data_IF_996976458145
#
_entry.id   IF_996976458145
#
_cell.length_a   1.000
_cell.length_b   1.000
_cell.length_c   1.000
_cell.angle_alpha   90.00
_cell.angle_beta   90.00
_cell.angle_gamma   90.00
#
_symmetry.space_group_name_H-M   'P 1'
#
loop_
_entity.id
_entity.type
_entity.pdbx_description
1 polymer ?
#
# COMPACT_ATOMS: atom_id res chain seq x y z
N UNK A 1 3.09 4.79 16.05
CA UNK A 1 2.56 4.43 15.29
C UNK A 1 2.76 2.93 14.83
N UNK A 2 4.06 2.59 14.79
CA UNK A 2 4.34 1.11 15.24
C UNK A 2 3.84 0.02 16.48
N UNK A 3 3.71 1.11 17.47
CA UNK A 3 2.88 0.18 18.87
C UNK A 3 1.46 0.34 18.51
N UNK A 4 0.90 0.83 17.24
CA UNK A 4 -0.53 0.82 17.25
C UNK A 4 -0.86 -0.05 16.14
N UNK A 5 -0.31 -0.25 15.49
CA UNK A 5 -0.27 -1.36 14.16
C UNK A 5 0.06 -2.25 14.19
N UNK A 6 1.02 -2.58 15.26
CA UNK A 6 1.47 -4.10 15.62
C UNK A 6 2.76 -3.77 14.98
N UNK A 7 3.58 -3.14 14.36
CA UNK A 7 4.79 -3.16 13.26
C UNK A 7 6.09 -2.89 14.38
N UNK A 8 7.50 -3.29 14.17
CA UNK A 8 8.55 -3.44 14.52
C UNK A 8 9.15 -1.82 14.64
N UNK A 9 8.74 -1.13 13.61
CA UNK A 9 9.33 -0.25 13.80
C UNK A 9 8.58 1.27 12.63
N UNK A 10 8.61 2.52 13.07
CA UNK A 10 7.92 3.22 12.10
C UNK A 10 8.79 4.57 11.63
N UNK A 11 8.18 5.10 10.22
CA UNK A 11 8.92 6.46 10.28
C UNK A 11 8.21 7.47 9.40
N UNK A 12 8.21 8.42 10.13
CA UNK A 12 7.32 9.60 9.69
C UNK A 12 7.48 9.97 8.29
N UNK A 13 6.49 11.02 7.65
CA UNK A 13 6.95 11.24 6.36
C UNK A 13 6.05 12.62 5.94
N UNK A 14 6.58 13.47 5.21
CA UNK A 14 5.67 14.80 5.06
C UNK A 14 3.82 14.37 4.64
N UNK A 15 3.79 13.70 3.98
CA UNK A 15 2.53 13.13 3.08
C UNK A 15 2.30 12.05 3.17
N UNK A 16 0.82 11.29 3.41
CA UNK A 16 0.73 10.13 3.10
C UNK A 16 1.53 9.49 1.42
N UNK A 17 0.96 10.01 0.94
CA UNK A 17 1.94 9.86 -0.72
C UNK A 17 3.18 10.00 -0.68
N UNK A 18 4.10 10.49 0.16
CA UNK A 18 5.51 10.38 0.34
C UNK A 18 5.76 9.27 1.48
N UNK A 19 4.66 8.64 2.34
CA UNK A 19 4.90 7.53 2.84
C UNK A 19 4.79 6.04 2.10
N UNK A 20 3.90 6.25 0.44
CA UNK A 20 3.85 5.23 -0.04
C UNK A 20 5.07 5.24 -1.44
N UNK A 21 5.39 6.01 -1.63
CA UNK A 21 6.32 6.64 -2.56
C UNK A 21 7.29 6.23 -2.30
N UNK A 22 7.91 6.42 -0.47
CA UNK A 22 9.14 5.64 -0.39
C UNK A 22 9.27 4.25 0.14
N UNK A 23 8.08 4.08 0.25
CA UNK A 23 8.04 2.47 0.54
C UNK A 23 8.15 1.59 -0.66
N UNK A 24 7.72 2.30 -1.95
CA UNK A 24 7.76 1.64 -3.04
C UNK A 24 9.20 1.72 -3.42
N UNK A 25 9.68 2.69 -3.74
CA UNK A 25 11.07 3.40 -4.21
C UNK A 25 12.27 2.70 -3.41
N UNK A 26 12.15 2.16 -2.02
CA UNK A 26 12.85 1.71 -1.67
C UNK A 26 13.37 0.46 -1.60
N UNK A 27 12.14 -0.50 -2.45
CA UNK A 27 12.39 -1.82 -2.59
C UNK A 27 12.21 -2.15 -4.25
N UNK A 28 12.11 -1.13 -5.23
CA UNK A 28 11.79 -1.13 -6.63
C UNK A 28 12.12 -0.01 -6.90
N UNK A 29 13.56 0.01 -8.20
CA UNK A 29 14.25 0.42 -8.99
C UNK A 29 13.82 0.80 -10.93
N UNK A 30 14.47 1.28 -11.51
CA UNK A 30 13.75 1.44 -12.66
C UNK A 30 13.91 -0.35 -13.57
N UNK A 31 12.95 -0.90 -14.11
CA UNK A 31 12.78 -1.77 -14.64
C UNK A 31 12.15 -2.51 -13.80
N UNK A 32 11.92 -2.34 -12.81
CA UNK A 32 11.15 -3.06 -11.82
C UNK A 32 9.50 -2.67 -11.61
N UNK A 33 8.44 -3.70 -11.51
CA UNK A 33 7.12 -2.86 -11.58
C UNK A 33 6.65 -3.47 -10.11
N UNK A 34 5.53 -3.13 -9.74
CA UNK A 34 4.31 -3.35 -8.67
C UNK A 34 3.39 -3.63 -9.32
N UNK A 35 2.33 -4.87 -8.67
CA UNK A 35 0.96 -4.90 -8.84
C UNK A 35 -0.06 -4.44 -7.29
N UNK A 36 -1.27 -3.56 -8.27
CA UNK A 36 -1.50 -2.54 -7.39
C UNK A 36 -3.30 -2.95 -7.53
N UNK A 37 -4.27 -2.86 -6.98
CA UNK A 37 -5.72 -2.57 -7.24
C UNK A 37 -5.19 -1.23 -7.88
N UNK A 38 -6.99 -1.29 -8.83
CA UNK A 38 -7.26 0.10 -9.47
C UNK A 38 -8.19 0.67 -8.37
N UNK A 39 -8.68 0.09 -7.40
CA UNK A 39 -9.63 0.72 -6.32
C UNK A 39 -8.71 1.57 -5.69
N UNK A 40 -8.04 2.52 -5.82
CA UNK A 40 -7.24 3.22 -5.30
C UNK A 40 -7.50 4.85 -4.99
N UNK A 41 -7.31 5.63 -3.83
CA UNK A 41 -7.73 6.79 -3.80
C UNK A 41 -6.70 7.87 -5.08
N UNK A 42 -7.42 8.29 -5.56
CA UNK A 42 -7.72 9.29 -6.70
C UNK A 42 -5.76 9.83 -6.98
N UNK A 43 -5.44 9.99 -5.91
CA UNK A 43 -4.29 10.63 -6.01
C UNK A 43 -3.35 9.55 -5.88
N UNK A 44 -3.49 8.49 -5.49
CA UNK A 44 -2.18 7.31 -5.14
C UNK A 44 -2.14 6.64 -6.87
N UNK A 45 -3.68 6.37 -7.34
CA UNK A 45 -3.61 5.85 -9.06
C UNK A 45 -3.17 6.75 -9.62
N UNK A 46 -2.93 8.22 -9.40
CA UNK A 46 -2.48 8.84 -10.44
C UNK A 46 -0.77 8.94 -10.30
N UNK A 47 -0.22 8.87 -8.62
CA UNK A 47 1.09 8.59 -8.62
C UNK A 47 1.46 7.54 -9.17
N UNK A 48 0.94 6.48 -8.93
CA UNK A 48 1.42 5.17 -9.85
C UNK A 48 1.26 5.04 -11.39
N UNK A 49 0.19 5.84 -11.66
CA UNK A 49 0.21 5.67 -13.17
C UNK A 49 1.00 6.18 -14.04
N UNK A 50 1.55 7.79 -13.12
CA UNK A 50 2.09 8.79 -14.35
C UNK A 50 3.48 9.14 -13.14
N UNK A 51 3.42 9.53 -12.34
CA UNK A 51 4.85 9.43 -11.58
C UNK A 51 5.97 8.38 -11.70
N UNK A 52 5.44 6.96 -10.78
CA UNK A 52 6.75 6.16 -10.74
C UNK A 52 6.84 5.70 -12.53
N UNK A 53 6.18 5.55 -13.41
CA UNK A 53 6.73 5.49 -14.88
C UNK A 53 7.68 6.05 -15.18
N UNK A 54 8.24 7.53 -14.79
CA UNK A 54 8.64 8.17 -15.26
C UNK A 54 10.00 7.82 -14.65
N UNK A 55 9.91 7.26 -13.33
CA UNK A 55 10.74 6.90 -12.77
C UNK A 55 11.71 5.79 -13.03
N UNK A 56 10.84 4.98 -13.88
CA UNK A 56 11.31 3.61 -14.76
C UNK A 56 10.49 2.68 -13.70
N UNK A 57 9.71 2.69 -13.15
CA UNK A 57 9.18 2.11 -12.15
C UNK A 57 7.49 1.76 -12.68
N UNK A 58 6.98 0.45 -13.10
CA UNK A 58 5.77 0.42 -13.36
C UNK A 58 5.01 -0.12 -12.59
N UNK A 59 3.70 -0.25 -12.94
CA UNK A 59 2.16 -0.33 -12.07
C UNK A 59 1.40 -1.16 -12.99
N UNK A 60 1.04 -2.23 -12.52
CA UNK A 60 0.47 -3.48 -13.36
C UNK A 60 -1.11 -3.05 -12.69
N UNK A 61 -1.89 -2.44 -12.92
CA UNK A 61 -3.43 -2.25 -11.93
C UNK A 61 -4.25 -3.78 -12.60
N UNK A 62 -4.98 -4.55 -11.49
CA UNK A 62 -5.67 -5.33 -11.63
C UNK A 62 -7.11 -4.72 -11.05
N UNK A 63 -8.04 -5.20 -12.20
CA UNK A 63 -9.41 -4.78 -11.61
C UNK A 63 -10.12 -5.96 -10.72
N UNK A 64 -10.74 -5.00 -9.17
CA UNK A 64 -10.97 -5.77 -8.62
C UNK A 64 -10.15 -6.16 -7.48
N UNK A 65 -10.65 -6.90 -6.46
CA UNK A 65 -9.47 -7.32 -5.07
C UNK A 65 -9.73 -8.89 -5.19
N UNK A 66 -10.01 -9.46 -6.38
CA UNK A 66 -9.54 -11.26 -6.33
C UNK A 66 -8.47 -11.56 -5.99
N UNK A 67 -7.46 -12.03 -5.45
CA UNK A 67 -6.29 -12.54 -5.28
C UNK A 67 -5.74 -13.41 -6.17
N UNK A 68 -6.65 -13.69 -6.98
CA UNK A 68 -5.74 -14.52 -8.09
C UNK A 68 -5.80 -13.51 -9.32
N UNK A 69 -6.49 -12.70 -9.32
CA UNK A 69 -6.21 -11.40 -10.47
C UNK A 69 -4.55 -10.61 -9.85
N UNK A 70 -4.06 -11.01 -8.73
CA UNK A 70 -2.96 -10.32 -8.55
C UNK A 70 -2.13 -11.14 -8.96
N UNK A 71 -2.38 -12.77 -9.02
CA UNK A 71 -1.51 -13.69 -8.95
C UNK A 71 -1.15 -13.85 -9.94
N UNK A 72 -1.89 -13.61 -11.55
CA UNK A 72 -1.73 -14.11 -13.06
C UNK A 72 -1.20 -12.31 -13.00
N UNK A 73 -0.84 -11.38 -12.60
CA UNK A 73 -0.39 -9.68 -12.63
C UNK A 73 1.21 -10.24 -12.64
N UNK A 74 1.55 -11.10 -11.73
CA UNK A 74 2.93 -11.19 -11.15
C UNK A 74 4.03 -11.66 -12.27
N UNK A 75 5.04 -11.57 -11.63
CA UNK A 75 6.02 -11.68 -13.18
C UNK A 75 7.85 -11.36 -12.00
N UNK A 76 8.53 -12.16 -12.71
CA UNK A 76 10.06 -11.90 -12.10
C UNK A 76 10.38 -10.63 -11.86
N UNK A 77 10.05 -9.09 -12.39
CA UNK A 77 10.51 -7.77 -12.33
C UNK A 77 9.86 -7.53 -11.12
N UNK A 78 8.42 -7.97 -10.46
CA UNK A 78 7.82 -7.66 -9.33
C UNK A 78 8.22 -7.30 -8.37
N UNK A 79 7.82 -6.48 -7.63
CA UNK A 79 8.35 -5.99 -6.11
C UNK A 79 7.33 -5.63 -5.01
N UNK A 80 6.32 -6.13 -5.66
CA UNK A 80 5.64 -5.53 -4.07
C UNK A 80 3.80 -5.80 -4.75
N UNK A 81 2.86 -6.36 -3.98
CA UNK A 81 1.61 -6.07 -3.76
C UNK A 81 1.38 -5.08 -3.01
N UNK A 82 0.22 -4.36 -4.00
CA UNK A 82 -0.24 -3.03 -2.85
C UNK A 82 -1.84 -3.16 -3.09
N UNK A 83 -2.67 -2.61 -1.57
CA UNK A 83 -3.78 -2.45 -1.73
C UNK A 83 -3.96 -1.11 -0.74
N UNK A 84 -5.41 -0.87 -0.91
CA UNK A 84 -6.00 -0.38 0.72
C UNK A 84 -6.70 -1.10 1.57
N UNK A 85 -6.74 -0.68 2.66
CA UNK A 85 -7.57 -1.24 3.46
C UNK A 85 -9.20 -1.45 3.22
N UNK A 86 -9.74 -0.23 3.06
CA UNK A 86 -11.04 0.41 2.21
C UNK A 86 -10.92 0.69 1.11
N UNK A 87 -11.00 0.14 -0.25
CA UNK A 87 -10.73 0.66 -1.84
C UNK A 87 -11.66 1.91 -2.12
N UNK A 88 -11.22 2.65 -2.21
CA UNK A 88 -11.74 4.17 -3.37
C UNK A 88 -12.39 4.01 -4.70
N UNK A 89 -12.83 4.27 -4.92
CA UNK A 89 -14.47 5.06 -4.55
C UNK A 89 -15.17 3.51 -4.44
N UNK A 90 -14.71 2.18 -4.06
CA UNK A 90 -15.56 1.08 -4.47
C UNK A 90 -15.67 0.50 -3.09
N UNK A 91 -15.49 0.73 -2.00
CA UNK A 91 -15.60 0.38 -0.61
C UNK A 91 -14.83 -1.29 -0.32
N UNK A 92 -14.08 -1.76 -0.82
CA UNK A 92 -14.26 -3.17 -0.44
C UNK A 92 -13.11 -3.59 0.15
N UNK A 93 -12.98 -4.52 0.74
CA UNK A 93 -12.29 -4.88 1.77
C UNK A 93 -11.43 -6.16 1.09
N UNK A 94 -10.04 -6.09 0.61
CA UNK A 94 -9.41 -6.96 0.48
C UNK A 94 -9.26 -7.78 1.71
N UNK A 95 -9.08 -9.35 0.98
CA UNK A 95 -8.21 -10.14 1.46
C UNK A 95 -6.65 -10.73 2.03
N UNK A 96 -6.41 -9.67 2.69
CA UNK A 96 -4.87 -9.45 3.32
C UNK A 96 -4.25 -10.76 3.04
N UNK A 97 -5.18 -11.38 3.84
CA UNK A 97 -4.52 -13.11 4.23
C UNK A 97 -4.21 -13.51 3.01
N UNK A 98 -4.86 -13.49 2.14
CA UNK A 98 -4.80 -14.30 0.81
C UNK A 98 -3.74 -13.47 -0.17
N UNK A 99 -3.86 -12.27 0.09
CA UNK A 99 -2.99 -11.58 -0.70
C UNK A 99 -1.33 -11.52 -0.20
N UNK A 100 -1.20 -11.79 1.02
CA UNK A 100 -0.20 -11.80 1.71
C UNK A 100 0.68 -13.12 1.05
N UNK A 101 -0.01 -14.69 1.34
CA UNK A 101 0.08 -15.45 0.76
C UNK A 101 0.28 -15.76 -0.68
N UNK A 102 -0.23 -14.90 -1.44
CA UNK A 102 0.23 -14.99 -2.80
C UNK A 102 1.74 -14.06 -2.61
N UNK A 103 1.92 -12.98 -2.17
CA UNK A 103 2.99 -12.07 -1.93
C UNK A 103 4.03 -13.43 -1.61
N UNK A 104 3.78 -13.85 -0.39
CA UNK A 104 4.86 -14.29 0.00
C UNK A 104 5.53 -15.82 -0.85
N UNK A 105 4.08 -16.27 -1.62
CA UNK A 105 4.93 -17.65 -2.70
C UNK A 105 5.83 -16.94 -3.42
N UNK A 106 5.46 -15.88 -3.76
CA UNK A 106 6.26 -14.82 -4.84
C UNK A 106 7.74 -14.67 -4.58
N UNK A 107 7.90 -14.40 -3.43
CA UNK A 107 9.22 -13.46 -2.53
C UNK A 107 8.71 -12.44 -2.49
N UNK A 108 7.76 -11.64 -2.55
CA UNK A 108 7.62 -10.21 -2.46
C UNK A 108 6.57 -9.53 -1.09
N UNK A 109 6.62 -8.56 -0.65
CA UNK A 109 6.31 -7.72 0.23
C UNK A 109 4.60 -7.64 -0.22
N UNK A 110 3.71 -7.51 0.78
CA UNK A 110 2.78 -6.99 1.02
C UNK A 110 2.31 -5.73 1.33
N UNK A 111 2.19 -4.61 0.50
CA UNK A 111 1.83 -3.01 1.02
C UNK A 111 0.36 -2.93 1.25
N UNK A 112 -0.07 -2.08 2.12
CA UNK A 112 -1.04 -1.82 2.71
C UNK A 112 -1.28 -0.55 3.08
N UNK A 113 -2.22 -0.05 2.08
CA UNK A 113 -2.97 1.70 2.99
C UNK A 113 -3.80 1.59 3.92
N UNK A 114 -3.18 1.56 5.33
CA UNK A 114 -4.20 1.50 6.50
C UNK A 114 -4.62 3.15 6.81
N UNK A 115 -4.73 3.99 5.65
CA UNK A 115 -5.43 5.02 6.45
C UNK A 115 -6.80 5.16 6.54
N UNK A 116 -7.68 3.83 5.96
CA UNK A 116 -8.91 4.03 6.80
C UNK A 116 -8.41 3.20 7.86
N UNK A 117 -7.80 2.46 8.66
CA UNK A 117 -7.92 1.93 9.77
C UNK A 117 -7.39 3.12 10.54
N UNK A 118 -7.12 4.10 10.66
CA UNK A 118 -7.11 5.11 11.63
C UNK A 118 -6.11 4.90 12.72
N UNK A 119 -4.88 4.75 12.13
CA UNK A 119 -3.83 4.24 12.96
C UNK A 119 -4.16 2.60 13.91
N UNK A 120 -4.42 2.14 13.39
CA UNK A 120 -4.67 0.72 13.94
C UNK A 120 -6.31 0.19 14.68
N UNK A 121 -7.01 1.22 14.61
CA UNK A 121 -8.37 1.36 15.82
C UNK A 121 -9.18 0.18 15.11
N UNK A 122 -9.55 0.65 13.69
CA UNK A 122 -10.52 -0.29 13.11
C UNK A 122 -9.90 -1.48 12.15
N UNK A 123 -8.54 -1.52 12.15
CA UNK A 123 -7.85 -2.41 10.98
C UNK A 123 -6.72 -2.56 11.24
N UNK A 124 -6.00 -3.65 11.58
CA UNK A 124 -4.38 -3.92 11.95
C UNK A 124 -3.51 -4.79 10.80
N UNK A 125 -3.75 -4.51 9.62
CA UNK A 125 -2.66 -5.54 8.60
C UNK A 125 -1.93 -6.41 8.45
N UNK A 126 -1.09 -5.81 9.43
CA UNK A 126 0.55 -6.79 9.85
C UNK A 126 -0.19 -7.90 10.45
N UNK A 127 -1.12 -7.85 11.52
CA UNK A 127 -1.61 -9.05 12.15
C UNK A 127 -2.51 -10.37 11.25
N UNK A 128 -2.20 -9.49 9.73
CA UNK A 128 -3.35 -10.45 8.89
C UNK A 128 -1.95 -11.08 7.69
N UNK A 129 -0.40 -10.66 7.83
CA UNK A 129 0.15 -10.68 6.78
C UNK A 129 0.87 -9.89 6.16
N UNK A 130 0.45 -8.53 6.05
CA UNK A 130 1.03 -7.23 5.30
C UNK A 130 2.37 -6.83 5.90
N UNK A 131 3.54 -6.94 5.26
CA UNK A 131 4.50 -6.58 5.90
C UNK A 131 5.20 -5.45 5.82
N UNK A 132 4.03 -4.20 5.39
CA UNK A 132 4.80 -2.50 5.26
C UNK A 132 3.39 -1.94 5.12
N UNK A 133 3.06 -1.10 6.41
CA UNK A 133 1.82 -0.62 6.24
C UNK A 133 2.33 1.18 5.76
N UNK A 134 1.61 1.52 5.14
CA UNK A 134 1.54 2.75 4.42
C UNK A 134 0.44 3.59 5.42
N UNK A 135 -0.04 5.18 5.68
CA UNK A 135 -0.64 5.58 6.38
C UNK A 135 -0.46 7.17 5.77
N UNK A 136 -1.90 7.64 5.70
CA UNK A 136 -1.76 9.33 5.41
C UNK A 136 -2.66 9.81 6.76
N UNK A 137 -1.36 10.32 7.96
CA UNK A 137 -1.40 10.93 8.97
C UNK A 137 -2.46 12.26 8.89
N UNK A 138 -2.30 12.68 7.89
CA UNK A 138 -3.31 13.98 7.59
C UNK A 138 -4.72 13.40 7.64
N UNK A 139 -5.31 12.54 7.85
CA UNK A 139 -6.98 12.02 7.94
C UNK A 139 -7.01 11.84 9.27
N UNK A 140 -7.43 10.55 9.79
CA UNK A 140 -7.87 9.94 10.74
C UNK A 140 -6.63 10.13 12.23
N UNK A 141 -5.51 9.61 11.75
CA UNK A 141 -4.85 10.29 12.76
C UNK A 141 -4.35 11.31 13.03
N UNK A 142 -4.21 12.26 12.22
CA UNK A 142 -4.46 13.87 12.64
C UNK A 142 -5.59 14.53 12.99
N UNK A 143 -7.17 14.40 12.37
CA UNK A 143 -8.31 14.09 13.23
C UNK A 143 -9.06 15.88 12.80
N UNK A 144 -8.50 16.79 11.95
CA UNK A 144 -8.79 18.40 12.72
C UNK A 144 -8.24 18.89 11.44
N UNK A 145 -8.02 18.13 10.13
CA UNK A 145 -7.92 18.93 9.32
C UNK A 145 -6.73 20.20 8.98
N UNK A 146 -5.82 20.53 9.67
CA UNK A 146 -4.63 21.67 10.21
C UNK A 146 -3.26 21.01 9.65
N UNK A 147 -3.22 19.66 9.52
CA UNK A 147 -1.76 19.10 9.29
C UNK A 147 -1.27 18.34 8.19
N UNK A 148 -0.70 17.86 7.45
CA UNK A 148 -0.21 17.38 6.57
C UNK A 148 1.00 16.45 6.78
N UNK A 149 0.66 15.05 6.83
CA UNK A 149 1.76 14.00 7.36
C UNK A 149 1.66 12.47 6.92
N UNK A 150 2.40 11.76 6.76
CA UNK A 150 2.68 10.15 6.79
C UNK A 150 3.15 9.28 7.19
N UNK A 151 3.00 8.19 7.33
CA UNK A 151 4.01 7.67 7.81
C UNK A 151 3.55 6.53 7.50
N UNK A 152 5.02 5.13 7.83
CA UNK A 152 5.51 4.22 6.88
C UNK A 152 5.68 2.84 8.02
N UNK A 153 5.51 1.75 8.31
CA UNK A 153 6.08 0.49 9.16
C UNK A 153 6.55 -0.70 8.51
#
# INVERSE_FOLDING_TARGET
>A
MAALEGGVAALATASGQAAQFLAISTIAQAGDNIVATSFLYGGTYNQFKVSLPRLGINVKFVEGDDPENFRQAIDENTKALYVETIGNPQFNIPDFAALAHIAHENGIPLIVDNTFGAGGYLARPIEHGADIVVESATKWIGGHGTSIGGATF
#
